data_IF_793660109938
#
_entry.id   IF_793660109938
#
_cell.length_a   1.000
_cell.length_b   1.000
_cell.length_c   1.000
_cell.angle_alpha   90.00
_cell.angle_beta   90.00
_cell.angle_gamma   90.00
#
_symmetry.space_group_name_H-M   'P 1'
#
loop_
_entity.id
_entity.type
_entity.pdbx_description
1 polymer ?
#
# COMPACT_ATOMS: atom_id res chain seq x y z
N UNK A 1 2.90 -6.89 -13.13
CA UNK A 1 3.59 -6.89 -13.99
C UNK A 1 5.29 -6.19 -13.46
N UNK A 2 6.16 -6.00 -14.34
CA UNK A 2 7.56 -5.39 -14.20
C UNK A 2 7.68 -4.35 -13.62
N UNK A 3 8.04 -3.64 -13.04
CA UNK A 3 8.40 -1.99 -12.07
C UNK A 3 9.26 -1.55 -12.76
N UNK A 4 10.42 -1.94 -13.17
CA UNK A 4 11.47 -1.05 -13.59
C UNK A 4 11.03 -0.41 -15.05
N UNK A 5 11.37 0.43 -15.89
CA UNK A 5 11.19 1.49 -17.15
C UNK A 5 9.80 1.97 -16.92
N UNK A 6 8.60 1.53 -16.04
CA UNK A 6 7.50 2.08 -16.23
C UNK A 6 7.28 3.74 -15.22
N UNK A 7 6.58 4.56 -15.63
CA UNK A 7 6.15 5.51 -14.84
C UNK A 7 5.29 5.57 -13.94
N UNK A 8 4.84 6.27 -12.99
CA UNK A 8 4.14 5.74 -11.89
C UNK A 8 3.01 6.19 -12.08
N UNK A 9 2.33 5.95 -13.50
CA UNK A 9 0.56 5.74 -13.91
C UNK A 9 0.10 4.79 -14.29
N UNK A 10 1.39 3.72 -14.31
CA UNK A 10 1.27 2.22 -14.57
C UNK A 10 1.19 1.59 -13.21
N UNK A 11 0.00 1.20 -13.05
CA UNK A 11 -0.88 0.42 -11.70
C UNK A 11 0.24 -0.97 -11.27
N UNK A 12 1.05 -1.53 -12.30
CA UNK A 12 1.67 -1.99 -11.99
C UNK A 12 3.37 -2.36 -11.04
N UNK A 13 3.38 -0.54 -11.07
CA UNK A 13 3.90 -0.13 -10.14
C UNK A 13 3.45 0.54 -8.87
N UNK A 14 2.69 1.51 -9.01
CA UNK A 14 2.09 2.55 -8.28
C UNK A 14 1.16 1.67 -7.52
N UNK A 15 0.51 0.82 -8.02
CA UNK A 15 -0.80 0.10 -6.83
C UNK A 15 0.58 -1.13 -5.71
N UNK A 16 1.04 -1.49 -6.62
CA UNK A 16 1.98 -2.59 -5.83
C UNK A 16 3.39 -1.73 -4.85
N UNK A 17 3.50 -0.70 -5.05
CA UNK A 17 3.81 0.17 -3.91
C UNK A 17 2.78 0.39 -3.08
N UNK A 18 1.93 0.49 -3.24
CA UNK A 18 0.64 1.19 -2.84
C UNK A 18 -0.17 -0.12 -1.42
N UNK A 19 -0.05 -1.16 -2.06
CA UNK A 19 -0.20 -2.35 -1.53
C UNK A 19 1.06 -2.65 -0.14
N UNK A 20 2.23 -2.43 -0.38
CA UNK A 20 3.30 -2.25 0.26
C UNK A 20 3.38 -1.18 1.48
N UNK A 21 2.75 -0.49 1.11
CA UNK A 21 2.76 0.60 2.22
C UNK A 21 1.60 0.39 3.11
N UNK A 22 0.26 0.08 2.60
CA UNK A 22 -0.64 -0.44 3.25
C UNK A 22 -0.94 -1.96 4.30
N UNK A 23 -0.04 -2.62 3.89
CA UNK A 23 0.36 -3.43 4.58
C UNK A 23 1.35 -3.42 5.59
N UNK A 24 2.23 -2.69 5.29
CA UNK A 24 3.35 -2.44 6.49
C UNK A 24 2.72 -1.35 7.31
N UNK A 25 1.95 -0.17 7.15
CA UNK A 25 0.81 0.56 7.98
C UNK A 25 0.57 -0.75 8.77
N UNK A 26 -0.49 -1.27 8.32
CA UNK A 26 -1.49 -2.59 8.86
C UNK A 26 -0.25 -3.19 9.96
N UNK A 27 0.33 -3.85 9.90
CA UNK A 27 1.33 -5.03 10.56
C UNK A 27 1.88 -4.08 11.37
N UNK A 28 2.75 -2.46 11.35
CA UNK A 28 2.97 -1.66 12.07
C UNK A 28 1.90 -0.88 13.43
N UNK A 29 0.91 -0.96 12.90
CA UNK A 29 -0.45 -0.21 13.78
C UNK A 29 -0.58 -2.07 14.64
N UNK A 30 -0.47 -2.94 14.88
CA UNK A 30 -0.36 -3.63 15.47
C UNK A 30 -1.71 -4.44 15.35
N UNK A 31 -2.28 -4.29 13.86
CA UNK A 31 -3.87 -5.07 13.47
C UNK A 31 -3.29 -6.36 12.88
N UNK A 32 -2.14 -6.62 12.71
CA UNK A 32 -2.29 -8.33 12.18
C UNK A 32 -0.21 -8.26 12.42
N UNK A 33 -0.19 -9.61 12.61
CA UNK A 33 1.61 -10.09 13.07
C UNK A 33 1.91 -10.24 11.16
N UNK A 34 1.04 -10.59 10.69
CA UNK A 34 1.24 -10.79 8.95
C UNK A 34 0.28 -10.59 8.11
N UNK A 35 0.03 -9.50 7.00
CA UNK A 35 -0.84 -9.72 6.20
C UNK A 35 -0.57 -9.51 4.55
N UNK A 36 -1.74 -9.93 3.32
CA UNK A 36 -1.05 -9.78 1.80
C UNK A 36 -2.41 -8.73 1.98
N UNK A 37 -2.10 -8.22 1.01
CA UNK A 37 -3.07 -7.01 0.25
C UNK A 37 -2.85 -6.99 -1.22
N UNK A 38 -4.36 -7.28 -1.77
CA UNK A 38 -4.39 -7.64 -3.17
C UNK A 38 -5.29 -6.55 -3.79
N UNK A 39 -4.34 -5.75 -4.86
CA UNK A 39 -5.55 -5.13 -5.62
C UNK A 39 -5.89 -4.98 -7.21
N UNK A 40 -7.10 -5.08 -7.20
CA UNK A 40 -6.96 -5.15 -9.14
C UNK A 40 -7.92 -4.52 -9.44
N UNK A 41 -7.23 -3.51 -11.23
CA UNK A 41 -8.07 -2.81 -11.43
C UNK A 41 -8.14 -3.26 -13.30
N UNK A 42 -9.31 -2.67 -13.50
CA UNK A 42 -9.91 -2.86 -15.30
C UNK A 42 -9.03 -1.89 -16.08
N UNK A 43 -8.75 -2.09 -17.39
CA UNK A 43 -8.35 -0.95 -17.91
C UNK A 43 -8.83 0.60 -18.06
N UNK A 44 -9.10 1.30 -17.60
CA UNK A 44 -9.80 2.39 -17.98
C UNK A 44 -10.84 3.23 -17.11
N UNK A 45 -11.05 1.95 -16.02
CA UNK A 45 -11.30 2.03 -14.92
C UNK A 45 -10.07 3.14 -13.49
N UNK A 46 -10.82 4.19 -12.79
CA UNK A 46 -10.10 4.70 -12.01
C UNK A 46 -10.25 3.78 -10.77
N UNK A 47 -11.60 3.26 -10.05
CA UNK A 47 -11.53 2.89 -8.82
C UNK A 47 -11.29 1.47 -9.30
N UNK A 48 -10.69 0.63 -8.33
CA UNK A 48 -10.29 -0.82 -8.11
C UNK A 48 -11.51 -1.59 -7.96
N UNK A 49 -11.29 -2.64 -9.30
CA UNK A 49 -11.91 -3.59 -8.91
C UNK A 49 -12.53 -4.39 -7.13
N UNK A 50 -11.45 -4.32 -7.06
CA UNK A 50 -11.21 -5.04 -5.55
C UNK A 50 -9.95 -4.31 -4.80
N UNK A 51 -10.19 -4.99 -3.48
CA UNK A 51 -9.21 -4.21 -2.22
C UNK A 51 -9.47 -5.50 -1.19
N UNK A 52 -8.32 -6.22 -1.39
CA UNK A 52 -8.79 -7.65 -0.17
C UNK A 52 -7.45 -7.60 0.64
N UNK A 53 -7.75 -8.32 1.71
CA UNK A 53 -6.92 -8.20 2.74
C UNK A 53 -7.15 -9.87 3.00
N UNK A 54 -5.99 -10.51 3.24
CA UNK A 54 -5.70 -12.19 4.05
C UNK A 54 -4.92 -11.52 5.45
N UNK A 55 -4.87 -11.66 6.36
CA UNK A 55 -4.12 -11.68 7.82
C UNK A 55 -3.97 -12.88 7.90
N UNK A 56 -3.63 -13.98 7.56
CA UNK A 56 -3.67 -15.45 7.77
C UNK A 56 -3.94 -15.59 9.40
N UNK A 57 -5.16 -15.36 9.64
CA UNK A 57 -5.13 -15.58 11.25
C UNK A 57 -4.81 -14.85 12.33
N UNK A 58 -3.74 -14.08 11.72
CA UNK A 58 -3.00 -12.96 12.94
C UNK A 58 -3.83 -12.12 12.91
N UNK A 59 -4.98 -11.48 12.86
CA UNK A 59 -5.80 -10.30 12.88
C UNK A 59 -6.08 -10.01 14.40
N UNK A 60 -5.86 -8.83 15.19
CA UNK A 60 -6.61 -8.99 16.41
C UNK A 60 -7.60 -8.31 15.94
N UNK A 61 -8.68 -8.04 14.99
CA UNK A 61 -10.04 -7.15 15.09
C UNK A 61 -10.54 -8.30 13.39
N UNK A 62 -11.76 -8.81 13.03
CA UNK A 62 -12.45 -8.94 12.15
C UNK A 62 -11.69 -8.62 10.65
N UNK A 63 -11.72 -9.34 10.11
CA UNK A 63 -10.92 -8.85 8.52
C UNK A 63 -12.00 -7.36 7.65
N UNK A 64 -12.76 -8.00 8.19
CA UNK A 64 -13.97 -6.99 7.40
C UNK A 64 -14.36 -5.75 8.00
N UNK A 65 -13.38 -5.52 9.29
CA UNK A 65 -13.56 -4.11 9.89
C UNK A 65 -11.90 -3.97 9.47
N UNK A 66 -11.10 -4.50 8.90
CA UNK A 66 -9.79 -4.19 9.01
C UNK A 66 -10.18 -3.27 7.62
N UNK A 67 -11.01 -4.75 6.31
CA UNK A 67 -10.93 -3.75 4.57
C UNK A 67 -11.77 -2.65 4.81
N UNK A 68 -12.84 -2.56 6.11
CA UNK A 68 -13.76 -0.89 6.11
C UNK A 68 -12.84 0.11 6.21
N UNK A 69 -11.36 -0.04 7.37
CA UNK A 69 -10.52 0.97 7.57
C UNK A 69 -10.09 1.09 6.67
N UNK A 70 -8.84 -0.01 6.33
CA UNK A 70 -8.14 0.44 4.46
C UNK A 70 -8.75 1.47 3.44
N UNK A 71 -10.43 1.03 3.53
CA UNK A 71 -10.97 1.71 2.41
C UNK A 71 -11.23 2.80 2.71
N UNK A 72 -11.47 3.33 4.04
CA UNK A 72 -11.71 4.43 4.71
C UNK A 72 -10.36 5.63 4.82
N UNK A 73 -9.11 5.10 4.44
CA UNK A 73 -7.84 5.60 4.47
C UNK A 73 -7.17 5.82 3.96
N UNK A 74 -7.72 5.21 2.46
CA UNK A 74 -6.33 4.98 1.68
C UNK A 74 -7.32 4.91 -0.12
N UNK A 75 -7.32 6.12 -0.34
CA UNK A 75 -7.76 6.11 -1.81
C UNK A 75 -6.58 5.52 -2.95
N UNK A 76 -7.64 4.68 -3.27
CA UNK A 76 -6.89 3.24 -4.08
C UNK A 76 -6.78 4.04 -5.61
N UNK A 77 -7.52 5.24 -6.09
CA UNK A 77 -7.30 5.59 -7.61
C UNK A 77 -5.85 5.61 -7.93
N UNK A 78 -5.14 5.75 -9.10
CA UNK A 78 -3.94 5.53 -9.63
C UNK A 78 -3.72 6.62 -9.82
N UNK A 79 -4.11 7.84 -9.55
CA UNK A 79 -3.78 9.73 -9.71
C UNK A 79 -3.47 10.16 -7.78
N UNK A 80 -4.15 9.60 -7.03
CA UNK A 80 -4.70 9.62 -5.72
C UNK A 80 -3.38 8.85 -5.24
N UNK A 81 -2.76 7.58 -5.38
CA UNK A 81 -1.23 6.73 -4.98
C UNK A 81 -0.59 7.89 -5.75
N UNK A 82 -0.37 8.21 -6.57
CA UNK A 82 0.82 8.93 -7.31
C UNK A 82 0.82 9.93 -6.65
N UNK A 83 0.11 10.29 -6.11
CA UNK A 83 0.31 12.00 -5.38
C UNK A 83 0.23 11.35 -3.76
N UNK A 84 0.06 10.32 -2.97
CA UNK A 84 -0.06 10.36 -2.16
C UNK A 84 1.55 9.97 -1.42
N UNK A 85 2.11 8.95 -2.69
CA UNK A 85 3.50 8.42 -2.53
C UNK A 85 4.44 9.46 -3.07
N UNK A 86 4.05 10.63 -3.46
CA UNK A 86 4.72 11.49 -3.93
C UNK A 86 5.77 10.93 -5.27
N UNK A 87 5.15 10.42 -6.41
CA UNK A 87 5.46 9.11 -7.23
C UNK A 87 6.04 10.39 -8.65
N UNK A 88 6.09 11.16 -8.29
CA UNK A 88 6.39 12.37 -9.64
C UNK A 88 7.88 13.09 -9.53
N UNK A 89 8.41 11.98 -9.41
CA UNK A 89 10.21 12.60 -8.45
C UNK A 89 11.03 11.34 -9.72
N UNK A 90 12.29 12.13 -9.57
CA UNK A 90 13.38 10.87 -10.06
C UNK A 90 14.19 9.96 -9.15
N UNK A 91 13.13 9.27 -8.44
CA UNK A 91 13.59 8.07 -7.32
C UNK A 91 13.95 6.74 -7.78
N UNK A 92 13.38 6.60 -8.52
CA UNK A 92 13.25 5.14 -8.71
C UNK A 92 14.70 4.14 -9.63
N UNK A 93 15.72 5.29 -9.60
CA UNK A 93 17.01 4.15 -10.07
C UNK A 93 17.67 3.60 -9.00
N UNK A 94 17.33 4.03 -7.46
CA UNK A 94 17.76 3.01 -6.18
C UNK A 94 17.13 1.73 -6.24
N UNK A 95 16.17 1.93 -6.83
CA UNK A 95 14.55 0.59 -6.38
C UNK A 95 15.59 -0.41 -7.74
N UNK A 96 16.15 0.14 -8.88
CA UNK A 96 16.67 -1.49 -9.76
C UNK A 96 17.65 -2.12 -9.11
N UNK A 97 18.40 -2.20 -7.86
CA UNK A 97 19.57 -3.07 -7.40
C UNK A 97 18.73 -3.35 -5.83
N UNK A 98 18.70 -4.51 -5.46
CA UNK A 98 18.61 -5.24 -3.90
C UNK A 98 17.02 -4.89 -3.49
N UNK A 99 16.06 -4.80 -4.93
CA UNK A 99 15.06 -4.72 -4.20
C UNK A 99 14.06 -3.50 -3.89
N UNK A 100 12.88 -3.65 -4.42
CA UNK A 100 11.97 -2.19 -4.22
C UNK A 100 11.29 -2.31 -2.85
N UNK A 101 11.46 -3.30 -1.76
CA UNK A 101 11.01 -3.06 -0.36
C UNK A 101 12.01 -3.59 0.27
N UNK A 102 11.52 -3.27 1.82
CA UNK A 102 12.10 -3.42 3.05
C UNK A 102 13.27 -2.49 3.42
N UNK A 103 13.67 -1.36 2.60
CA UNK A 103 14.61 -0.44 2.85
C UNK A 103 14.10 0.79 3.04
N UNK A 104 14.44 1.46 4.28
CA UNK A 104 13.76 2.44 4.92
C UNK A 104 14.66 3.71 4.24
N UNK A 105 14.73 4.25 2.94
CA UNK A 105 15.42 5.11 2.13
C UNK A 105 14.65 6.54 2.19
N UNK A 106 14.89 8.17 1.66
CA UNK A 106 14.15 8.67 1.86
C UNK A 106 13.21 9.04 0.72
N UNK A 107 13.33 8.43 -0.18
CA UNK A 107 13.40 8.72 -1.62
C UNK A 107 11.72 7.22 -1.52
N UNK A 108 11.89 6.17 -0.32
CA UNK A 108 10.74 4.96 -0.74
C UNK A 108 9.93 5.39 0.28
N UNK A 109 8.71 6.57 -0.64
CA UNK A 109 7.31 6.87 0.82
C UNK A 109 6.69 5.82 0.93
N UNK A 110 6.65 4.73 0.58
CA UNK A 110 5.97 3.40 0.57
C UNK A 110 6.12 2.75 1.35
N UNK A 111 7.64 3.13 1.91
CA UNK A 111 8.16 2.37 3.04
C UNK A 111 7.88 3.39 4.63
N UNK A 112 7.39 3.99 4.58
CA UNK A 112 6.49 4.75 6.04
C UNK A 112 5.70 4.18 6.59
N UNK A 113 5.18 4.38 7.49
CA UNK A 113 4.88 3.81 8.42
C UNK A 113 3.60 4.80 9.45
N UNK A 114 3.41 5.85 8.62
CA UNK A 114 3.19 7.19 9.12
C UNK A 114 1.27 7.07 9.08
N UNK A 115 0.68 6.24 8.63
CA UNK A 115 -0.56 5.78 9.02
C UNK A 115 -0.87 4.78 9.68
N UNK A 116 0.11 4.30 10.88
CA UNK A 116 0.35 2.96 11.63
C UNK A 116 -0.71 3.60 12.87
N UNK A 117 -0.78 4.57 13.32
CA UNK A 117 -1.16 5.06 14.56
C UNK A 117 -3.33 5.95 14.05
N UNK A 118 -3.05 6.10 13.07
CA UNK A 118 -4.40 6.31 12.58
C UNK A 118 -5.10 5.00 12.65
N UNK A 119 -4.79 4.00 11.89
CA UNK A 119 -5.01 2.53 11.79
C UNK A 119 -5.62 2.27 13.18
N UNK A 120 -4.59 2.02 13.99
CA UNK A 120 -4.41 1.90 15.53
C UNK A 120 -5.82 2.42 16.25
N UNK A 121 -5.74 3.56 15.87
CA UNK A 121 -7.04 4.19 16.77
C UNK A 121 -8.61 4.17 16.20
N UNK A 122 -8.40 3.81 14.77
CA UNK A 122 -9.99 3.62 13.89
C UNK A 122 -10.06 2.33 14.16
N UNK A 123 -9.35 1.21 14.65
CA UNK A 123 -9.17 -0.41 15.12
C UNK A 123 -9.88 -0.31 16.73
N UNK A 124 -9.79 0.61 17.51
CA UNK A 124 -9.86 0.73 19.09
C UNK A 124 -8.82 0.56 19.54
N UNK A 125 -7.73 0.27 19.01
CA UNK A 125 -6.56 -0.18 20.17
C UNK A 125 -5.28 0.57 20.40
#
# INVERSE_FOLDING_TARGET
>A
GAFSGKDPSKVDRSACYMCRYVAKNLVAAGLADRCEVQIAYAIGVCQPLSLMVNTFETNKIPEEKIEKILNSHFDMKPASIVSHLDLKRPIFKKTAGYGHFGRNEPEFTWEKTDKADALRKAAGL
#
